data_IF_444573143282
#
_entry.id   IF_444573143282
#
_cell.length_a   1.000
_cell.length_b   1.000
_cell.length_c   1.000
_cell.angle_alpha   90.00
_cell.angle_beta   90.00
_cell.angle_gamma   90.00
#
_symmetry.space_group_name_H-M   'P 1'
#
loop_
_entity.id
_entity.type
_entity.pdbx_description
1 polymer ?
#
# COMPACT_ATOMS: atom_id res chain seq x y z
N UNK A 1 28.67 25.86 -2.79
CA UNK A 1 28.36 25.35 -1.70
C UNK A 1 28.63 23.71 -2.16
N UNK A 2 28.68 22.97 -1.43
CA UNK A 2 29.28 21.35 -1.40
C UNK A 2 27.37 20.77 -1.87
N UNK A 3 27.71 19.45 -2.69
CA UNK A 3 26.74 18.98 -2.87
C UNK A 3 25.80 18.03 -2.08
N UNK A 4 26.35 17.88 -0.91
CA UNK A 4 26.17 17.38 0.74
C UNK A 4 24.92 18.54 1.27
N UNK A 5 25.59 19.86 1.33
CA UNK A 5 24.41 20.34 1.74
C UNK A 5 23.33 21.11 1.13
N UNK A 6 23.40 20.75 0.04
CA UNK A 6 22.12 21.12 -1.37
C UNK A 6 21.23 20.26 -1.12
N UNK A 7 21.68 18.67 -1.09
CA UNK A 7 20.51 17.86 -0.61
C UNK A 7 20.02 17.85 1.05
N UNK A 8 20.99 17.81 1.66
CA UNK A 8 21.01 18.27 3.11
C UNK A 8 19.31 19.07 3.29
N UNK A 9 19.73 20.41 2.39
CA UNK A 9 18.70 21.44 2.13
C UNK A 9 17.72 20.99 1.82
N UNK A 10 17.87 20.55 0.55
CA UNK A 10 16.55 19.78 0.15
C UNK A 10 15.48 18.78 0.71
N UNK A 11 15.71 17.81 1.73
CA UNK A 11 15.18 17.55 2.56
C UNK A 11 14.95 18.33 4.07
N UNK A 12 15.27 19.06 4.49
CA UNK A 12 15.19 19.88 5.39
C UNK A 12 13.88 21.15 4.53
N UNK A 13 14.19 21.17 3.97
CA UNK A 13 13.10 22.03 3.10
C UNK A 13 11.52 21.43 2.62
N UNK A 14 11.82 19.99 2.15
CA UNK A 14 10.63 18.94 2.16
C UNK A 14 10.06 19.00 3.69
N UNK A 15 10.58 18.38 4.84
CA UNK A 15 10.02 17.86 5.83
C UNK A 15 9.30 19.20 6.56
N UNK A 16 10.03 20.52 6.35
CA UNK A 16 9.64 21.74 7.17
C UNK A 16 8.32 22.19 6.92
N UNK A 17 7.89 21.87 5.39
CA UNK A 17 6.56 21.98 4.75
C UNK A 17 5.67 20.54 4.98
N UNK A 18 5.77 19.85 5.64
CA UNK A 18 4.72 18.63 5.95
C UNK A 18 4.25 19.12 7.65
N UNK A 19 2.72 19.08 7.57
CA UNK A 19 1.86 19.48 9.29
C UNK A 19 1.79 18.23 9.88
N UNK A 20 1.64 16.86 8.71
CA UNK A 20 1.52 15.27 9.36
C UNK A 20 2.02 14.88 9.77
N UNK A 21 2.32 13.60 10.55
CA UNK A 21 3.25 12.64 10.96
C UNK A 21 3.58 11.86 9.81
N UNK A 22 4.43 11.74 9.24
CA UNK A 22 5.35 10.92 7.66
C UNK A 22 5.91 9.63 8.47
N UNK A 23 5.20 8.76 7.23
CA UNK A 23 5.53 7.47 7.15
C UNK A 23 7.08 6.96 7.29
N UNK A 24 7.96 7.98 6.34
CA UNK A 24 9.00 8.01 6.46
C UNK A 24 9.83 8.78 7.25
N UNK A 25 10.34 8.87 8.54
CA UNK A 25 10.96 9.91 9.04
C UNK A 25 11.85 10.46 8.48
N UNK A 26 11.84 12.02 8.28
CA UNK A 26 13.51 13.05 8.00
C UNK A 26 14.81 12.52 8.38
N UNK A 27 14.56 11.94 9.99
CA UNK A 27 16.09 11.47 10.34
C UNK A 27 16.30 10.06 10.24
N UNK A 28 15.63 9.10 9.63
CA UNK A 28 15.88 7.66 8.38
C UNK A 28 16.77 8.03 7.31
N UNK A 29 15.80 9.33 6.76
CA UNK A 29 16.13 9.24 5.25
C UNK A 29 18.02 10.40 5.33
N UNK A 30 17.97 11.33 6.30
CA UNK A 30 19.28 11.93 6.48
C UNK A 30 20.42 11.25 6.90
N UNK A 31 20.16 10.53 7.84
CA UNK A 31 21.20 9.18 7.97
C UNK A 31 21.59 8.38 7.21
N UNK A 32 20.47 7.67 5.74
CA UNK A 32 20.38 6.60 4.90
C UNK A 32 21.73 7.73 4.18
N UNK A 33 21.14 9.17 3.82
CA UNK A 33 22.14 10.16 2.61
C UNK A 33 23.47 10.40 3.51
N UNK A 34 23.83 10.52 4.67
CA UNK A 34 24.78 10.26 5.41
C UNK A 34 25.83 8.83 4.81
N UNK A 35 25.32 7.99 5.03
CA UNK A 35 25.79 6.84 4.81
C UNK A 35 26.28 6.71 3.31
N UNK A 36 25.68 6.88 2.48
CA UNK A 36 26.42 7.30 1.19
C UNK A 36 27.40 8.33 1.17
N UNK A 37 27.21 9.54 1.73
CA UNK A 37 27.98 10.20 1.78
C UNK A 37 29.64 10.17 2.18
N UNK A 38 29.35 9.06 3.51
CA UNK A 38 30.32 8.68 4.25
C UNK A 38 31.18 7.22 3.82
N UNK A 39 30.26 6.90 2.69
CA UNK A 39 31.21 5.65 1.88
C UNK A 39 31.31 6.18 0.40
N UNK A 40 31.77 7.43 0.33
CA UNK A 40 32.32 8.29 -1.28
C UNK A 40 31.27 7.67 -2.28
N UNK A 41 29.84 7.36 -2.30
CA UNK A 41 28.94 7.71 -3.31
C UNK A 41 28.37 8.77 -3.21
N UNK A 42 28.88 9.40 -2.92
CA UNK A 42 28.28 11.08 -3.02
C UNK A 42 27.46 11.36 -4.13
N UNK A 43 27.96 11.61 -5.34
CA UNK A 43 27.36 11.77 -6.03
C UNK A 43 26.12 10.49 -6.69
N UNK A 44 25.64 10.00 -5.62
CA UNK A 44 24.22 8.89 -5.51
C UNK A 44 23.21 9.91 -5.06
N UNK A 45 23.93 10.67 -3.98
CA UNK A 45 22.67 11.26 -2.62
C UNK A 45 21.62 12.16 -3.40
N UNK A 46 21.99 12.77 -4.78
CA UNK A 46 20.68 13.66 -5.50
C UNK A 46 19.67 12.21 -5.72
N UNK A 47 20.16 10.99 -6.35
CA UNK A 47 19.49 10.29 -7.41
C UNK A 47 18.71 9.44 -6.00
N UNK A 48 19.63 9.11 -5.18
CA UNK A 48 18.91 8.34 -3.78
C UNK A 48 17.39 9.59 -3.35
N UNK A 49 17.97 10.65 -3.41
CA UNK A 49 16.67 11.67 -2.07
C UNK A 49 15.42 11.42 -3.78
N UNK A 50 15.97 11.64 -4.98
CA UNK A 50 14.81 11.78 -5.74
C UNK A 50 14.09 10.48 -5.87
N UNK A 51 14.96 9.56 -5.67
CA UNK A 51 13.65 8.23 -5.67
C UNK A 51 13.37 8.34 -4.34
N UNK A 52 13.87 8.33 -3.19
CA UNK A 52 12.91 7.91 -1.74
C UNK A 52 12.05 9.09 -1.78
N UNK A 53 12.08 10.48 -2.43
CA UNK A 53 11.19 11.05 -2.00
C UNK A 53 9.99 10.79 -3.40
N UNK A 54 10.21 10.40 -4.22
CA UNK A 54 9.26 10.02 -4.94
C UNK A 54 8.17 8.94 -4.33
N UNK A 55 8.43 8.33 -3.68
CA UNK A 55 8.18 7.31 -2.88
C UNK A 55 7.05 7.57 -1.80
N UNK A 56 7.70 8.55 -0.86
CA UNK A 56 7.09 9.14 0.26
C UNK A 56 5.89 9.75 -0.20
N UNK A 57 6.20 10.90 -1.61
CA UNK A 57 5.24 11.56 -2.46
C UNK A 57 4.23 10.65 -2.72
N UNK A 58 4.26 9.18 -2.77
CA UNK A 58 3.35 8.20 -3.21
C UNK A 58 2.78 7.86 -1.84
N UNK A 59 3.65 7.35 -0.73
CA UNK A 59 3.04 6.70 0.33
C UNK A 59 2.02 7.77 1.22
N UNK A 60 2.65 9.28 1.05
CA UNK A 60 1.60 10.13 1.85
C UNK A 60 0.46 10.20 1.68
N UNK A 61 -0.31 9.79 0.29
CA UNK A 61 -1.51 10.02 -0.29
C UNK A 61 -1.91 8.58 -0.09
N UNK A 62 -1.69 7.42 0.34
CA UNK A 62 -2.16 6.37 1.07
C UNK A 62 -2.50 6.24 2.30
N UNK A 63 -3.35 5.47 2.79
CA UNK A 63 -3.48 5.35 4.41
C UNK A 63 -2.15 4.05 5.16
N UNK A 64 -1.32 4.11 4.56
CA UNK A 64 -0.76 3.21 5.51
C UNK A 64 0.07 4.49 6.35
N UNK A 65 0.41 3.47 7.20
CA UNK A 65 1.08 4.33 8.92
C UNK A 65 2.29 3.67 9.13
N UNK A 66 2.58 2.63 8.22
CA UNK A 66 3.98 1.80 7.86
C UNK A 66 4.85 1.25 6.97
N UNK A 67 5.80 1.74 6.46
CA UNK A 67 6.56 1.14 5.38
C UNK A 67 6.16 -0.35 5.68
N UNK A 68 6.23 -0.64 6.45
CA UNK A 68 6.01 -2.36 6.35
C UNK A 68 4.57 -2.69 6.11
N UNK A 69 3.49 -1.60 6.10
CA UNK A 69 2.07 -1.84 5.80
C UNK A 69 2.23 -2.15 3.96
N UNK A 70 3.31 -1.97 3.56
CA UNK A 70 3.02 -2.13 2.12
C UNK A 70 3.17 -3.38 1.51
N UNK A 71 2.35 -3.71 0.29
CA UNK A 71 2.21 -4.91 -0.14
C UNK A 71 3.18 -5.10 -1.46
N UNK A 72 3.51 -6.08 -1.83
CA UNK A 72 4.55 -6.17 -2.93
C UNK A 72 3.81 -5.32 -4.10
N UNK A 73 2.74 -5.53 -4.91
CA UNK A 73 2.13 -5.05 -5.69
C UNK A 73 1.92 -3.33 -5.83
N UNK A 74 2.21 -2.94 -4.16
CA UNK A 74 1.83 -1.38 -4.02
C UNK A 74 2.93 -0.30 -4.97
N UNK A 75 4.24 -1.49 -4.99
CA UNK A 75 4.89 -0.98 -6.02
C UNK A 75 5.02 -1.04 -7.09
N UNK A 76 4.14 -1.55 -7.81
CA UNK A 76 3.96 -1.49 -9.18
C UNK A 76 2.80 -0.18 -9.21
N UNK A 77 2.17 -0.16 -8.47
CA UNK A 77 0.91 0.85 -8.35
C UNK A 77 1.80 2.47 -7.86
N UNK A 78 2.80 2.96 -7.35
CA UNK A 78 3.63 3.59 -7.27
C UNK A 78 4.16 3.87 -8.18
N UNK A 79 4.95 2.92 -8.52
CA UNK A 79 5.82 3.46 -9.82
C UNK A 79 4.78 3.66 -11.24
N UNK A 80 3.73 3.10 -11.46
CA UNK A 80 2.67 3.55 -12.07
C UNK A 80 2.47 5.31 -12.08
N UNK A 81 2.13 5.52 -10.38
CA UNK A 81 1.57 7.19 -10.13
C UNK A 81 2.75 7.91 -10.37
N UNK A 82 4.19 7.56 -9.99
CA UNK A 82 5.09 8.50 -9.80
C UNK A 82 5.10 8.81 -11.19
N UNK A 83 4.95 7.53 -12.34
CA UNK A 83 5.34 7.84 -13.58
C UNK A 83 4.52 9.07 -14.45
N UNK A 84 3.43 9.01 -13.62
CA UNK A 84 2.43 9.84 -14.47
C UNK A 84 2.16 11.33 -13.39
N UNK A 85 2.55 11.29 -12.48
CA UNK A 85 2.50 12.58 -11.34
C UNK A 85 3.54 13.54 -11.30
N UNK A 86 4.94 12.86 -11.45
CA UNK A 86 6.23 13.23 -10.87
C UNK A 86 6.75 13.42 -11.87
N UNK A 87 6.55 15.20 -12.66
CA UNK A 87 7.35 15.60 -13.88
C UNK A 87 8.55 15.71 -13.54
N UNK A 88 9.29 14.41 -14.11
CA UNK A 88 11.19 14.58 -14.39
C UNK A 88 11.09 13.32 -15.85
N UNK A 89 10.69 14.18 -16.31
CA UNK A 89 11.13 13.10 -17.93
C UNK A 89 12.08 12.49 -17.55
N UNK A 90 12.61 11.16 -18.91
CA UNK A 90 13.82 10.62 -18.40
C UNK A 90 14.12 9.49 -17.10
N UNK A 91 13.80 10.41 -15.88
CA UNK A 91 14.15 9.75 -14.79
C UNK A 91 12.89 9.11 -14.50
N UNK A 92 12.02 9.23 -14.58
CA UNK A 92 10.87 8.73 -13.88
C UNK A 92 9.68 7.63 -15.17
N UNK A 93 10.03 8.03 -16.45
CA UNK A 93 9.21 7.13 -16.80
C UNK A 93 9.10 5.62 -16.82
N UNK A 94 8.01 4.91 -17.38
CA UNK A 94 7.79 4.00 -16.99
C UNK A 94 8.83 2.67 -17.70
N UNK A 95 10.06 2.58 -17.80
CA UNK A 95 11.26 1.64 -18.23
C UNK A 95 11.38 0.73 -17.05
N UNK A 96 11.75 -0.34 -17.90
CA UNK A 96 13.02 -1.53 -17.27
C UNK A 96 13.58 -0.72 -16.02
N UNK A 97 14.68 -0.29 -16.71
CA UNK A 97 15.68 0.72 -16.18
C UNK A 97 15.28 1.07 -14.89
N UNK A 98 14.16 2.15 -15.35
CA UNK A 98 14.32 2.84 -13.89
C UNK A 98 13.23 2.41 -12.68
N UNK A 99 12.39 1.18 -13.31
CA UNK A 99 11.62 0.66 -12.20
C UNK A 99 13.03 0.00 -11.57
N UNK A 100 14.23 -0.90 -12.24
CA UNK A 100 14.98 -1.57 -11.21
C UNK A 100 15.76 -0.71 -10.39
N UNK A 101 16.08 0.92 -11.05
CA UNK A 101 17.02 1.78 -10.23
C UNK A 101 16.24 2.05 -8.74
N UNK A 102 14.70 2.19 -9.26
CA UNK A 102 14.07 2.85 -8.04
C UNK A 102 13.85 1.90 -7.25
N UNK A 103 13.35 0.72 -7.46
CA UNK A 103 12.95 -0.49 -6.69
C UNK A 103 14.49 -0.88 -5.51
N UNK A 104 15.35 -1.11 -6.27
CA UNK A 104 16.76 -0.94 -5.89
C UNK A 104 17.00 0.18 -4.80
N UNK A 105 16.94 1.06 -5.14
CA UNK A 105 16.94 2.09 -4.35
C UNK A 105 15.88 2.45 -2.74
N UNK A 106 15.03 2.08 -3.32
CA UNK A 106 14.21 1.54 -2.14
C UNK A 106 14.61 0.35 -1.10
N UNK A 107 14.90 -0.73 -1.86
CA UNK A 107 15.43 -1.72 -0.91
C UNK A 107 16.36 -1.43 -0.33
N UNK A 108 17.80 -0.98 -1.16
CA UNK A 108 18.78 -0.22 -0.33
C UNK A 108 18.42 0.48 0.92
N UNK A 109 17.95 1.21 0.70
CA UNK A 109 17.43 2.16 1.71
C UNK A 109 16.29 1.62 3.14
N UNK A 110 15.65 0.49 2.84
CA UNK A 110 14.70 -0.30 3.29
C UNK A 110 16.12 -1.25 4.42
N UNK A 111 16.81 -1.70 3.56
CA UNK A 111 17.95 -2.95 4.31
C UNK A 111 18.82 -2.03 4.95
N UNK A 112 19.14 -0.66 4.83
CA UNK A 112 19.53 0.13 5.87
C UNK A 112 19.20 0.19 7.06
N UNK A 113 17.56 0.68 6.74
CA UNK A 113 16.80 0.93 8.43
C UNK A 113 16.78 -0.44 9.00
N UNK A 114 16.48 -1.38 8.19
CA UNK A 114 16.42 -2.63 8.99
C UNK A 114 17.25 -2.84 10.06
N UNK A 115 19.12 -2.24 9.89
CA UNK A 115 20.12 -2.55 9.89
C UNK A 115 20.07 -1.70 11.53
N UNK A 116 19.69 -0.49 11.12
CA UNK A 116 20.35 0.95 11.60
C UNK A 116 19.50 1.16 13.06
N UNK A 117 18.07 1.16 12.53
CA UNK A 117 16.47 1.68 13.27
C UNK A 117 15.76 0.51 13.76
N UNK A 118 15.14 -0.41 13.33
CA UNK A 118 14.11 -1.40 13.73
C UNK A 118 14.11 -2.47 12.62
N UNK A 119 14.96 -3.62 13.01
CA UNK A 119 14.75 -4.68 12.37
C UNK A 119 13.50 -5.92 12.21
N UNK A 120 12.15 -4.67 12.43
CA UNK A 120 10.92 -5.34 12.25
C UNK A 120 10.58 -4.33 10.44
N UNK A 121 11.39 -3.97 10.13
CA UNK A 121 10.98 -3.82 8.53
C UNK A 121 10.94 -5.07 7.86
N UNK A 122 9.83 -5.16 7.26
CA UNK A 122 9.89 -6.44 6.75
C UNK A 122 10.25 -5.97 5.34
N UNK A 123 11.60 -6.62 4.50
CA UNK A 123 11.79 -6.54 3.66
C UNK A 123 11.50 -7.48 2.07
N UNK A 124 10.71 -8.46 2.64
CA UNK A 124 10.16 -9.75 1.58
C UNK A 124 9.02 -8.86 0.53
N UNK A 125 7.97 -8.04 0.92
CA UNK A 125 7.34 -7.09 -0.03
C UNK A 125 8.10 -6.52 -0.55
N UNK A 126 8.97 -5.59 -0.76
CA UNK A 126 9.62 -4.92 -1.73
C UNK A 126 10.81 -6.37 -2.39
N UNK A 127 11.27 -6.87 -1.59
CA UNK A 127 11.99 -7.74 -2.89
C UNK A 127 11.45 -9.03 -3.76
N UNK A 128 9.95 -9.48 -3.15
CA UNK A 128 9.69 -9.94 -4.21
C UNK A 128 8.96 -9.12 -4.96
N UNK A 129 8.81 -7.63 -5.36
CA UNK A 129 7.90 -6.57 -6.18
C UNK A 129 9.26 -6.76 -7.02
N UNK A 130 10.66 -6.18 -6.46
CA UNK A 130 11.59 -6.23 -7.26
C UNK A 130 11.54 -8.14 -8.06
N UNK A 131 11.64 -8.57 -7.26
CA UNK A 131 11.93 -9.78 -8.43
C UNK A 131 10.58 -9.99 -9.46
N UNK A 132 9.32 -9.79 -9.11
CA UNK A 132 8.23 -9.87 -9.54
C UNK A 132 8.04 -9.05 -11.19
N UNK A 133 8.38 -7.24 -10.66
CA UNK A 133 8.44 -6.75 -11.84
C UNK A 133 9.13 -6.34 -12.61
N UNK A 134 10.67 -6.85 -12.05
CA UNK A 134 11.70 -6.36 -12.89
C UNK A 134 12.65 -7.65 -13.50
N UNK A 135 11.84 -8.98 -12.63
CA UNK A 135 12.68 -9.97 -13.69
C UNK A 135 12.84 -9.87 -15.21
N UNK A 136 13.56 -10.30 -15.84
CA UNK A 136 13.38 -10.65 -17.32
C UNK A 136 13.60 -9.38 -18.06
N UNK A 137 13.67 -9.24 -19.03
CA UNK A 137 13.66 -8.24 -20.45
C UNK A 137 12.64 -7.34 -20.45
N UNK A 138 11.11 -7.10 -20.21
CA UNK A 138 10.10 -6.39 -19.92
C UNK A 138 9.59 -6.15 -19.07
N UNK A 139 9.56 -4.59 -18.21
CA UNK A 139 8.95 -4.43 -17.08
C UNK A 139 7.36 -5.36 -16.94
N UNK A 140 6.92 -5.68 -15.95
CA UNK A 140 5.95 -6.32 -15.91
C UNK A 140 4.78 -5.98 -14.56
N UNK A 141 4.52 -4.71 -14.75
CA UNK A 141 3.48 -3.92 -13.72
C UNK A 141 2.07 -4.77 -13.68
N UNK A 142 1.60 -5.16 -12.37
CA UNK A 142 0.21 -5.39 -11.86
C UNK A 142 -0.91 -4.49 -12.63
N UNK A 143 -1.35 -5.45 -13.47
CA UNK A 143 -2.22 -5.07 -14.40
C UNK A 143 -3.63 -5.29 -13.63
N UNK A 144 -3.87 -6.41 -13.11
CA UNK A 144 -4.60 -6.45 -11.65
C UNK A 144 -4.26 -6.76 -10.11
N UNK A 145 -4.99 -6.14 -9.43
CA UNK A 145 -4.05 -5.83 -7.78
C UNK A 145 -4.58 -7.35 -7.52
N UNK A 146 -3.97 -7.87 -7.10
CA UNK A 146 -3.93 -9.62 -6.36
C UNK A 146 -4.46 -9.56 -5.18
N UNK A 147 -5.64 -8.72 -4.61
CA UNK A 147 -5.91 -8.58 -3.28
C UNK A 147 -6.37 -9.84 -2.63
N UNK A 148 -5.70 -10.29 -1.41
CA UNK A 148 -6.23 -11.15 -0.59
C UNK A 148 -7.04 -11.04 0.73
N UNK A 149 -7.96 -9.49 0.49
CA UNK A 149 -8.98 -9.04 1.24
C UNK A 149 -8.58 -8.78 2.93
N UNK A 150 -7.26 -8.68 2.66
CA UNK A 150 -6.12 -8.12 4.12
C UNK A 150 -5.55 -6.37 4.00
N UNK A 151 -5.84 -6.40 2.48
CA UNK A 151 -5.27 -4.79 1.88
C UNK A 151 -6.37 -3.81 2.63
N UNK A 152 -5.91 -2.74 3.42
CA UNK A 152 -7.01 -1.72 3.29
C UNK A 152 -7.91 -1.23 2.26
N UNK A 153 -9.09 -0.84 2.55
CA UNK A 153 -9.97 -0.58 1.45
C UNK A 153 -10.34 1.40 1.54
N UNK A 154 -10.77 1.82 2.94
CA UNK A 154 -11.02 2.86 3.27
C UNK A 154 -10.92 3.13 4.41
N UNK A 155 -11.17 4.31 5.05
CA UNK A 155 -11.66 4.72 6.63
C UNK A 155 -12.94 5.33 6.51
N UNK A 156 -13.54 5.57 7.21
CA UNK A 156 -14.41 6.55 7.18
C UNK A 156 -14.79 6.88 9.00
N UNK A 157 -15.08 8.10 9.40
CA UNK A 157 -15.69 8.83 11.04
C UNK A 157 -16.39 7.88 11.73
N UNK A 158 -16.27 7.50 12.34
CA UNK A 158 -16.87 6.99 14.01
C UNK A 158 -18.14 7.76 14.09
N UNK A 159 -19.82 7.25 14.38
CA UNK A 159 -20.45 7.92 14.71
C UNK A 159 -20.27 8.47 15.74
N UNK A 160 -20.30 10.30 15.88
CA UNK A 160 -20.13 10.59 17.66
C UNK A 160 -19.45 11.05 17.64
N UNK A 161 -17.60 10.20 17.21
CA UNK A 161 -16.05 10.61 17.19
C UNK A 161 -15.49 10.96 16.26
N UNK A 162 -14.33 11.63 16.68
CA UNK A 162 -13.58 11.91 15.24
C UNK A 162 -12.59 10.67 14.91
N UNK A 163 -12.75 9.15 15.53
CA UNK A 163 -11.95 8.00 15.32
C UNK A 163 -12.42 7.80 13.75
N UNK A 164 -10.89 7.52 13.37
CA UNK A 164 -11.63 6.41 12.21
C UNK A 164 -11.63 4.93 12.34
N UNK A 165 -13.07 4.53 11.53
CA UNK A 165 -12.84 3.41 11.36
C UNK A 165 -12.61 2.68 9.40
N UNK A 166 -11.63 1.82 9.86
CA UNK A 166 -10.87 1.47 8.80
C UNK A 166 -11.95 -0.16 8.58
N UNK A 167 -11.65 -0.20 6.89
CA UNK A 167 -12.48 -1.56 6.31
C UNK A 167 -11.14 -1.79 5.28
N UNK A 168 -11.24 -3.00 5.22
CA UNK A 168 -10.25 -3.94 4.26
C UNK A 168 -10.99 -4.30 3.12
N UNK A 169 -10.68 -4.95 2.06
CA UNK A 169 -11.07 -5.56 0.58
C UNK A 169 -11.88 -6.95 1.28
N UNK A 170 -11.82 -7.57 1.82
CA UNK A 170 -12.33 -8.62 2.36
C UNK A 170 -13.55 -8.23 2.83
N UNK A 171 -14.15 -6.96 3.53
CA UNK A 171 -15.07 -6.41 4.24
C UNK A 171 -15.89 -5.84 3.16
N UNK A 172 -14.81 -5.03 2.25
CA UNK A 172 -15.57 -4.40 0.87
C UNK A 172 -16.39 -5.76 0.15
N UNK A 173 -15.55 -7.01 -0.31
CA UNK A 173 -16.22 -7.96 -0.62
C UNK A 173 -17.52 -8.84 -0.39
N UNK A 174 -17.93 -8.67 1.60
CA UNK A 174 -18.25 -9.41 2.32
C UNK A 174 -20.23 -8.12 1.84
N UNK A 175 -20.06 -6.84 1.75
CA UNK A 175 -20.91 -6.23 1.47
C UNK A 175 -21.05 -6.53 -0.05
N UNK A 176 -20.61 -6.45 -1.27
CA UNK A 176 -20.51 -7.09 -2.08
C UNK A 176 -21.51 -8.55 -2.37
N UNK A 177 -21.11 -9.34 -1.65
CA UNK A 177 -21.83 -10.69 -1.44
C UNK A 177 -23.15 -9.88 -1.07
N UNK A 178 -23.04 -9.26 0.10
CA UNK A 178 -24.21 -9.46 0.90
C UNK A 178 -25.32 -8.44 -0.04
N UNK A 179 -25.46 -7.65 -1.07
CA UNK A 179 -25.75 -6.81 -2.08
C UNK A 179 -26.29 -7.71 -2.93
N UNK A 180 -25.35 -8.90 -3.27
CA UNK A 180 -26.05 -10.00 -4.52
C UNK A 180 -27.32 -10.76 -4.14
N UNK A 181 -27.06 -11.23 -2.78
CA UNK A 181 -27.86 -12.17 -2.43
C UNK A 181 -29.16 -11.29 -1.60
N UNK A 182 -29.27 -10.25 -2.10
CA UNK A 182 -30.61 -9.26 -1.98
C UNK A 182 -30.91 -8.43 -0.48
N UNK A 183 -29.59 -8.06 -0.04
CA UNK A 183 -29.21 -7.39 1.30
C UNK A 183 -30.27 -8.12 2.12
N UNK A 184 -29.71 -9.27 2.44
CA UNK A 184 -29.93 -10.39 3.40
C UNK A 184 -28.88 -11.07 3.88
N UNK A 185 -28.43 -10.55 5.19
CA UNK A 185 -27.56 -11.09 6.51
C UNK A 185 -27.37 -12.69 6.97
N UNK A 186 -28.93 -13.04 6.46
CA UNK A 186 -29.19 -14.72 6.81
C UNK A 186 -28.51 -15.24 5.94
N UNK A 187 -28.87 -14.49 4.66
CA UNK A 187 -28.94 -15.79 3.68
C UNK A 187 -27.17 -15.59 3.30
N UNK A 188 -26.26 -14.43 3.62
CA UNK A 188 -25.39 -14.29 3.66
C UNK A 188 -24.25 -15.70 4.47
N UNK A 189 -24.77 -15.12 5.59
CA UNK A 189 -24.50 -16.35 6.58
C UNK A 189 -24.57 -18.03 6.17
N UNK A 190 -25.93 -18.15 5.44
CA UNK A 190 -25.97 -19.90 4.82
C UNK A 190 -25.31 -19.72 4.07
N UNK A 191 -24.96 -19.24 2.80
CA UNK A 191 -23.90 -19.04 1.59
C UNK A 191 -22.45 -19.31 2.40
N UNK A 192 -22.13 -18.57 3.61
CA UNK A 192 -21.01 -18.90 4.00
C UNK A 192 -20.58 -20.37 4.63
N UNK A 193 -22.02 -21.12 4.85
CA UNK A 193 -21.60 -22.93 5.24
C UNK A 193 -21.46 -23.66 4.33
N UNK A 194 -20.88 -23.25 2.75
CA UNK A 194 -20.43 -23.98 1.84
C UNK A 194 -19.30 -23.71 1.50
N UNK A 195 -18.59 -22.33 1.89
CA UNK A 195 -17.28 -21.63 1.50
C UNK A 195 -16.04 -22.50 1.85
N UNK A 196 -15.06 -22.31 1.25
CA UNK A 196 -13.62 -22.52 1.95
C UNK A 196 -13.42 -21.75 3.06
N UNK A 197 -12.69 -22.35 4.09
CA UNK A 197 -12.43 -21.32 4.90
C UNK A 197 -13.43 -20.42 5.59
N UNK A 198 -14.37 -21.34 6.16
CA UNK A 198 -15.91 -20.50 6.39
C UNK A 198 -15.35 -20.48 7.97
N UNK A 199 -14.77 -20.43 8.76
CA UNK A 199 -14.51 -20.39 10.42
C UNK A 199 -13.90 -19.11 10.26
N UNK A 200 -12.90 -18.53 9.09
CA UNK A 200 -12.24 -17.31 9.19
C UNK A 200 -12.85 -16.11 8.30
N UNK A 201 -14.24 -16.67 7.47
CA UNK A 201 -15.08 -16.02 6.75
C UNK A 201 -16.16 -15.22 7.81
N UNK A 202 -16.77 -16.53 8.60
CA UNK A 202 -17.35 -16.19 9.56
C UNK A 202 -17.09 -14.69 10.79
N UNK A 203 -16.00 -15.27 11.29
CA UNK A 203 -15.09 -14.05 11.59
C UNK A 203 -14.81 -12.84 11.30
N UNK A 204 -14.45 -12.74 9.96
CA UNK A 204 -14.68 -11.50 9.53
C UNK A 204 -15.69 -10.36 9.29
N UNK A 205 -17.27 -11.55 9.04
CA UNK A 205 -18.20 -11.38 8.72
C UNK A 205 -19.08 -10.53 9.85
N UNK A 206 -18.52 -11.23 11.35
CA UNK A 206 -18.40 -10.48 12.64
C UNK A 206 -18.12 -9.20 12.86
N UNK A 207 -16.70 -9.23 12.67
CA UNK A 207 -16.14 -7.89 12.72
C UNK A 207 -16.46 -7.02 11.88
N UNK A 208 -17.01 -7.41 10.59
CA UNK A 208 -17.75 -6.25 9.62
C UNK A 208 -18.78 -5.79 10.58
N UNK A 209 -19.70 -6.58 10.95
CA UNK A 209 -20.92 -6.23 11.75
C UNK A 209 -20.95 -5.59 12.53
N UNK A 210 -19.52 -5.20 13.46
CA UNK A 210 -18.79 -4.45 14.53
C UNK A 210 -18.32 -3.12 13.88
N UNK A 211 -17.58 -2.96 13.05
CA UNK A 211 -17.37 -1.29 12.07
C UNK A 211 -18.57 -0.73 11.78
N UNK A 212 -19.32 -1.86 11.28
CA UNK A 212 -20.57 -1.20 10.53
C UNK A 212 -21.55 -0.53 11.37
N UNK A 213 -21.57 -1.17 12.60
CA UNK A 213 -22.37 -0.03 13.68
C UNK A 213 -21.86 0.81 14.28
N UNK A 214 -20.19 0.85 14.18
CA UNK A 214 -19.37 2.34 14.84
C UNK A 214 -19.69 2.86 14.06
N UNK A 215 -19.31 2.58 12.00
CA UNK A 215 -19.60 3.50 11.63
C UNK A 215 -20.91 4.24 10.91
N UNK A 216 -22.26 3.97 11.45
CA UNK A 216 -23.92 3.95 11.18
C UNK A 216 -23.67 3.61 10.01
N UNK A 217 -23.30 2.30 9.60
CA UNK A 217 -23.90 1.44 7.98
C UNK A 217 -24.67 0.79 8.32
N UNK A 218 -24.80 -0.09 9.48
CA UNK A 218 -25.30 -1.53 9.92
C UNK A 218 -26.49 -1.65 9.07
N UNK A 219 -27.32 -0.44 8.70
CA UNK A 219 -28.51 -1.08 8.64
C UNK A 219 -28.63 -0.84 6.24
N UNK A 220 -27.69 0.06 6.29
CA UNK A 220 -28.09 0.13 4.71
C UNK A 220 -25.99 0.02 4.69
N UNK A 221 -25.40 -1.10 4.63
CA UNK A 221 -23.62 -1.18 4.10
C UNK A 221 -23.62 -1.15 3.00
N UNK A 222 -24.72 -0.75 1.62
CA UNK A 222 -24.28 -0.38 0.42
C UNK A 222 -24.10 0.44 0.43
N UNK A 223 -24.36 1.71 1.44
CA UNK A 223 -24.31 3.39 1.48
C UNK A 223 -22.52 3.30 1.33
N UNK A 224 -22.00 2.58 1.93
CA UNK A 224 -20.54 2.19 2.43
C UNK A 224 -19.94 2.12 0.83
N UNK A 225 -20.05 1.55 -0.14
CA UNK A 225 -19.79 0.93 -1.28
C UNK A 225 -20.21 1.32 -2.38
N UNK A 226 -21.38 2.08 -2.73
CA UNK A 226 -21.99 2.91 -3.53
C UNK A 226 -20.94 3.90 -4.69
N UNK A 227 -20.52 3.78 -5.47
CA UNK A 227 -20.04 4.67 -6.34
C UNK A 227 -18.56 4.26 -6.52
N UNK A 228 -18.01 3.17 -5.12
CA UNK A 228 -16.95 2.92 -5.49
C UNK A 228 -16.68 0.86 -6.21
N UNK A 229 -17.45 0.56 -7.14
CA UNK A 229 -17.81 -0.53 -7.00
C UNK A 229 -17.42 -0.24 -8.51
N UNK A 230 -16.52 -0.84 -9.24
CA UNK A 230 -15.53 -1.16 -10.84
C UNK A 230 -16.39 -2.49 -11.35
N UNK A 231 -16.49 -2.80 -12.81
CA UNK A 231 -16.52 -3.54 -13.63
C UNK A 231 -16.20 -4.82 -13.09
N UNK A 232 -14.73 -5.25 -12.20
CA UNK A 232 -13.98 -6.43 -11.86
C UNK A 232 -14.33 -6.77 -10.13
N UNK A 233 -15.14 -5.75 -9.54
CA UNK A 233 -14.98 -5.87 -8.20
C UNK A 233 -15.70 -7.15 -7.78
N UNK A 234 -16.33 -7.42 -8.71
CA UNK A 234 -17.91 -8.81 -8.42
C UNK A 234 -16.91 -9.55 -8.52
N UNK A 235 -16.39 -9.84 -9.82
CA UNK A 235 -15.87 -11.35 -9.97
C UNK A 235 -14.43 -11.54 -8.60
N UNK A 236 -14.00 -10.69 -8.16
CA UNK A 236 -12.71 -10.69 -7.40
C UNK A 236 -13.53 -11.05 -6.17
N UNK A 237 -14.81 -10.51 -5.87
CA UNK A 237 -15.48 -10.79 -4.42
C UNK A 237 -15.81 -12.39 -4.43
N UNK A 238 -16.40 -12.90 -5.70
CA UNK A 238 -16.78 -13.86 -6.35
C UNK A 238 -15.55 -15.17 -6.07
N UNK A 239 -14.89 -14.58 -6.33
CA UNK A 239 -13.61 -15.52 -6.43
C UNK A 239 -12.34 -15.67 -5.09
N UNK A 240 -12.83 -14.29 -4.30
CA UNK A 240 -12.35 -14.43 -2.83
C UNK A 240 -13.64 -15.55 -1.93
N UNK A 241 -14.49 -15.28 -2.58
CA UNK A 241 -15.61 -15.74 -1.29
C UNK A 241 -15.46 -17.47 -1.76
N UNK A 242 -15.76 -17.76 -3.26
CA UNK A 242 -15.77 -19.42 -3.20
C UNK A 242 -14.43 -19.82 -3.42
N UNK A 243 -13.12 -19.23 -3.46
CA UNK A 243 -11.55 -20.02 -3.62
C UNK A 243 -11.29 -20.10 -2.08
N UNK A 244 -10.26 -21.12 -2.50
CA UNK A 244 -9.69 -21.59 -0.96
C UNK A 244 -8.37 -20.72 -1.15
N UNK A 245 -7.99 -19.81 0.08
CA UNK A 245 -6.40 -18.91 0.31
C UNK A 245 -5.70 -20.04 -0.42
N UNK A 246 -5.13 -19.63 -1.54
CA UNK A 246 -3.50 -20.61 -1.67
C UNK A 246 -2.85 -19.29 -0.93
N UNK A 247 -2.44 -20.16 0.12
CA UNK A 247 -0.90 -18.61 0.72
C UNK A 247 0.10 -18.57 -0.41
N UNK A 248 -0.11 -16.67 -0.49
CA UNK A 248 1.10 -16.49 -1.44
C UNK A 248 2.59 -16.86 -0.68
N UNK A 249 3.42 -17.68 -1.58
CA UNK A 249 5.08 -18.06 -1.22
C UNK A 249 6.02 -16.95 -1.49
#
# INVERSE_FOLDING_TARGET
>A
MSRIKEVQQNVEEYYSQIDWEPVIERTWVESYLNVLHFNKRTDEQIDAWEDIHALISYIDRTTYSSVSDLLWWDYSVALEWINDHIWMPDRFDLTLENARRMLGRWLDFYSYLFKAWDSKIDLSPIEYAYFKICSGSKLKLVKKIPYTGDEFWLGTTRVGSDLIVDFTMAEFWLILAYHKLGESWDKLEEELKGVPSVREKRKRLSLLWEKLELAGYRQNPIDLVRGHVKFGDLEDAEKWFYWKRIPQQ
#
